data_IF_038601359188
#
_entry.id   IF_038601359188
#
_cell.length_a   1.000
_cell.length_b   1.000
_cell.length_c   1.000
_cell.angle_alpha   90.00
_cell.angle_beta   90.00
_cell.angle_gamma   90.00
#
_symmetry.space_group_name_H-M   'P 1'
#
loop_
_entity.id
_entity.type
_entity.pdbx_description
1 polymer ?
#
# COMPACT_ATOMS: atom_id res chain seq x y z
N UNK A 1 -2.90 2.08 -20.88
CA UNK A 1 -2.93 1.95 -19.60
C UNK A 1 -1.91 3.00 -18.57
N UNK A 2 -3.08 3.30 -17.28
CA UNK A 2 -2.17 4.44 -16.62
C UNK A 2 -1.13 3.69 -15.77
N UNK A 3 0.11 4.17 -15.84
CA UNK A 3 1.09 3.39 -15.29
C UNK A 3 1.23 3.32 -13.90
N UNK A 4 0.72 4.91 -13.75
CA UNK A 4 0.89 5.46 -12.18
C UNK A 4 -0.19 4.93 -11.74
N UNK A 5 -1.32 4.96 -11.91
CA UNK A 5 -2.57 4.70 -10.83
C UNK A 5 -2.53 2.55 -10.90
N UNK A 6 -1.69 1.73 -11.63
CA UNK A 6 -1.45 0.59 -11.51
C UNK A 6 -0.64 0.70 -10.16
N UNK A 7 0.69 0.72 -10.38
CA UNK A 7 1.40 1.38 -9.48
C UNK A 7 1.13 1.71 -7.96
N UNK A 8 0.63 2.79 -8.06
CA UNK A 8 -0.20 3.21 -6.63
C UNK A 8 -1.21 2.79 -6.17
N UNK A 9 -1.80 2.00 -6.85
CA UNK A 9 -3.02 1.15 -6.46
C UNK A 9 -2.48 -0.21 -5.94
N UNK A 10 -0.88 -0.63 -6.20
CA UNK A 10 -0.15 -1.62 -5.02
C UNK A 10 -0.65 -1.50 -3.66
N UNK A 11 -1.21 -0.08 -3.43
CA UNK A 11 -1.69 -0.18 -2.13
C UNK A 11 -2.76 -0.55 -1.02
N UNK A 12 -3.67 -0.86 -2.29
CA UNK A 12 -5.09 -1.38 -1.96
C UNK A 12 -4.93 -2.78 -1.78
N UNK A 13 -3.85 -3.46 -2.86
CA UNK A 13 -3.52 -4.74 -2.80
C UNK A 13 -3.04 -5.10 -1.54
N UNK A 14 -1.73 -4.16 -1.13
CA UNK A 14 -1.33 -4.49 0.27
C UNK A 14 -1.75 -4.29 1.33
N UNK A 15 -2.95 -3.21 1.27
CA UNK A 15 -3.60 -3.27 2.65
C UNK A 15 -4.74 -4.37 2.93
N UNK A 16 -5.13 -4.74 1.39
CA UNK A 16 -6.35 -6.43 1.25
C UNK A 16 -4.79 -7.12 2.22
N UNK A 17 -3.63 -7.68 1.68
CA UNK A 17 -2.80 -8.68 2.02
C UNK A 17 -2.86 -8.46 3.64
N UNK A 18 -2.54 -7.12 3.78
CA UNK A 18 -2.08 -7.35 5.04
C UNK A 18 -3.31 -7.71 6.29
N UNK A 19 -4.38 -6.99 5.71
CA UNK A 19 -5.75 -7.57 6.79
C UNK A 19 -6.07 -9.15 6.63
N UNK A 20 -5.47 -9.47 5.34
CA UNK A 20 -6.31 -11.21 5.49
C UNK A 20 -4.63 -11.68 6.12
N UNK A 21 -3.75 -11.62 5.91
CA UNK A 21 -2.54 -12.43 6.72
C UNK A 21 -2.32 -11.78 8.70
N UNK A 22 -3.13 -10.77 9.04
CA UNK A 22 -3.82 -10.46 10.31
C UNK A 22 -4.42 -11.86 10.77
N UNK A 23 -5.61 -11.90 9.84
CA UNK A 23 -6.81 -12.65 10.03
C UNK A 23 -5.84 -14.26 10.56
N UNK A 24 -5.25 -14.80 9.60
CA UNK A 24 -4.23 -16.19 9.63
C UNK A 24 -3.32 -16.15 10.51
N UNK A 25 -2.67 -15.00 10.80
CA UNK A 25 -1.83 -15.08 12.06
C UNK A 25 -2.56 -15.30 13.12
N UNK A 26 -3.82 -14.42 13.53
CA UNK A 26 -4.56 -14.57 14.67
C UNK A 26 -4.74 -16.09 15.14
N UNK A 27 -5.89 -16.51 13.68
CA UNK A 27 -6.09 -18.00 14.06
C UNK A 27 -4.79 -18.88 14.52
N UNK A 28 -3.97 -19.14 13.74
CA UNK A 28 -2.87 -19.48 13.67
C UNK A 28 -2.31 -19.93 15.06
N UNK A 29 -2.55 -18.76 15.75
CA UNK A 29 -2.13 -18.42 17.22
C UNK A 29 -2.77 -19.08 17.89
N UNK A 30 -4.04 -18.65 17.89
CA UNK A 30 -4.74 -19.81 18.66
C UNK A 30 -5.19 -21.55 18.34
N UNK A 31 -4.86 -21.84 17.40
CA UNK A 31 -4.29 -23.33 17.00
C UNK A 31 -3.04 -23.98 17.53
N UNK A 32 -1.75 -23.00 17.47
CA UNK A 32 -1.24 -23.47 18.47
C UNK A 32 -0.85 -23.49 19.92
N UNK A 33 -2.25 -22.71 20.65
CA UNK A 33 -2.84 -22.97 21.93
C UNK A 33 -3.56 -24.15 22.05
N UNK A 34 -3.91 -24.71 21.36
CA UNK A 34 -4.95 -25.66 21.18
C UNK A 34 -4.13 -27.32 20.99
N UNK A 35 -3.50 -26.86 20.17
CA UNK A 35 -2.32 -28.31 20.12
C UNK A 35 -1.34 -28.51 20.71
N UNK A 36 -1.36 -28.17 21.89
CA UNK A 36 0.26 -27.57 22.55
C UNK A 36 0.41 -29.02 23.76
N UNK A 37 -0.16 -29.93 22.95
CA UNK A 37 0.71 -31.45 23.32
C UNK A 37 1.31 -32.28 22.29
N UNK A 38 1.34 -31.45 20.90
CA UNK A 38 1.59 -32.27 19.90
C UNK A 38 3.09 -31.82 19.24
N UNK A 39 4.39 -32.15 19.40
CA UNK A 39 5.05 -30.95 19.09
C UNK A 39 5.10 -30.89 17.70
N UNK A 40 5.08 -32.19 16.95
CA UNK A 40 5.30 -31.57 15.27
C UNK A 40 4.31 -30.85 15.07
N UNK A 41 2.99 -31.24 15.09
CA UNK A 41 1.98 -30.19 14.54
C UNK A 41 2.25 -28.71 15.12
N UNK A 42 2.93 -28.61 16.09
CA UNK A 42 3.20 -26.98 16.73
C UNK A 42 4.53 -26.45 16.18
N UNK A 43 5.56 -27.53 15.59
CA UNK A 43 6.76 -26.70 14.74
C UNK A 43 5.97 -27.16 13.20
N UNK A 44 5.10 -27.33 12.88
CA UNK A 44 4.72 -26.96 11.46
C UNK A 44 3.77 -25.72 11.75
N UNK A 45 3.15 -25.14 12.48
CA UNK A 45 2.37 -24.00 12.98
C UNK A 45 3.33 -22.88 12.65
N UNK A 46 4.09 -22.96 13.91
CA UNK A 46 5.41 -21.91 14.36
C UNK A 46 5.43 -21.86 13.01
N UNK A 47 6.20 -22.59 11.98
CA UNK A 47 7.24 -22.41 10.50
C UNK A 47 5.98 -21.92 9.50
N UNK A 48 4.81 -22.31 9.61
CA UNK A 48 3.50 -21.36 8.52
C UNK A 48 3.29 -19.86 9.28
N UNK A 49 3.07 -19.56 10.94
CA UNK A 49 3.02 -18.65 11.25
C UNK A 49 4.01 -17.47 10.84
N UNK A 50 5.41 -17.85 10.98
CA UNK A 50 6.57 -17.29 10.66
C UNK A 50 6.69 -16.73 9.05
N UNK A 51 5.49 -17.19 8.48
CA UNK A 51 6.04 -17.21 6.87
C UNK A 51 4.86 -16.22 6.79
N UNK A 52 3.52 -16.01 7.48
CA UNK A 52 2.84 -14.94 7.03
C UNK A 52 3.08 -14.48 7.98
N UNK A 53 3.62 -13.70 9.20
CA UNK A 53 4.75 -12.83 9.51
C UNK A 53 5.52 -11.76 8.80
N UNK A 54 6.44 -13.08 7.51
CA UNK A 54 7.31 -12.26 7.02
C UNK A 54 6.76 -11.53 5.23
N UNK A 55 5.33 -12.49 5.19
CA UNK A 55 4.58 -12.15 3.89
C UNK A 55 3.94 -10.53 4.13
N UNK A 56 2.85 -10.24 5.65
CA UNK A 56 2.60 -9.21 6.03
C UNK A 56 3.58 -8.12 6.28
N UNK A 57 4.77 -8.66 6.48
CA UNK A 57 6.05 -7.23 6.47
C UNK A 57 6.35 -6.77 5.24
N UNK A 58 6.69 -8.00 4.18
CA UNK A 58 6.56 -7.71 3.00
C UNK A 58 5.71 -6.47 2.76
N UNK A 59 4.12 -6.58 2.20
CA UNK A 59 3.42 -6.15 1.85
C UNK A 59 3.14 -4.45 2.78
N UNK A 60 3.77 -4.42 4.30
CA UNK A 60 3.63 -3.16 5.28
C UNK A 60 5.21 -2.06 4.52
N UNK A 61 5.82 -2.89 4.10
CA UNK A 61 7.58 -2.45 3.71
C UNK A 61 6.99 -1.72 2.37
N UNK A 62 6.28 -2.67 1.22
CA UNK A 62 5.49 -2.18 -0.09
C UNK A 62 4.41 -0.74 -0.25
N UNK A 63 4.05 -0.45 0.77
CA UNK A 63 3.35 0.67 1.18
C UNK A 63 3.92 1.66 1.61
N UNK A 64 5.07 1.61 2.86
CA UNK A 64 5.62 2.74 2.87
C UNK A 64 6.79 2.87 1.65
N UNK A 65 7.26 2.29 0.50
CA UNK A 65 7.93 2.37 0.07
C UNK A 65 6.82 3.30 -1.22
N UNK A 66 5.44 2.87 -1.53
CA UNK A 66 4.82 3.59 -1.97
C UNK A 66 4.53 5.31 -1.70
N UNK A 67 4.83 5.18 -0.03
CA UNK A 67 4.74 6.70 0.44
C UNK A 67 5.76 7.30 0.41
N UNK A 68 6.54 6.99 0.71
CA UNK A 68 8.35 7.43 0.20
C UNK A 68 8.36 8.08 -0.95
N UNK A 69 8.24 7.32 -1.41
CA UNK A 69 7.93 7.53 -3.03
C UNK A 69 7.09 9.11 -3.79
N UNK A 70 6.29 8.71 -2.86
CA UNK A 70 5.23 10.16 -2.83
C UNK A 70 5.59 11.53 -2.62
N UNK A 71 5.90 11.44 -1.27
CA UNK A 71 7.15 12.00 -0.68
C UNK A 71 8.14 13.11 -0.88
N UNK A 72 8.67 12.03 -1.98
CA UNK A 72 10.23 12.61 -2.52
C UNK A 72 9.49 12.92 -4.07
N UNK A 73 8.44 13.23 -4.56
CA UNK A 73 7.89 14.01 -5.43
C UNK A 73 8.29 15.26 -5.70
N UNK A 74 8.76 16.12 -6.73
CA UNK A 74 9.06 17.88 -6.57
C UNK A 74 8.03 18.16 -7.42
N UNK A 75 7.11 18.09 -6.82
CA UNK A 75 5.40 18.40 -7.22
C UNK A 75 5.04 19.46 -6.07
N UNK A 76 4.28 20.05 -6.52
CA UNK A 76 3.33 20.84 -5.60
C UNK A 76 2.63 20.40 -4.72
N UNK A 77 3.23 20.55 -3.11
CA UNK A 77 2.60 20.20 -1.82
C UNK A 77 0.92 19.73 -2.01
N UNK A 78 -0.28 20.82 -2.25
CA UNK A 78 -1.56 20.52 -2.61
C UNK A 78 -1.81 18.85 -3.38
N UNK A 79 -0.67 18.40 -4.16
CA UNK A 79 -1.00 17.60 -5.19
C UNK A 79 -0.18 16.47 -4.27
N UNK A 80 0.63 16.12 -3.64
CA UNK A 80 1.29 15.35 -2.74
C UNK A 80 0.30 15.06 -1.75
N UNK A 81 -0.69 15.70 -1.33
CA UNK A 81 -1.28 15.63 0.23
C UNK A 81 -2.36 14.76 -0.65
N UNK A 82 -2.85 15.28 -1.83
CA UNK A 82 -4.53 14.45 -2.40
C UNK A 82 -4.32 13.25 -2.60
N UNK A 83 -2.50 12.78 -3.45
CA UNK A 83 -2.07 11.49 -3.31
C UNK A 83 -2.22 10.55 -1.87
N UNK A 84 -1.39 11.66 -1.27
CA UNK A 84 -0.84 10.54 -0.27
C UNK A 84 -2.52 10.43 0.84
N UNK A 85 -3.69 11.13 0.63
CA UNK A 85 -4.45 10.96 1.39
C UNK A 85 -5.62 10.10 0.05
N UNK A 86 -5.31 9.98 -1.21
CA UNK A 86 -6.18 8.92 -1.71
C UNK A 86 -5.51 7.29 -2.19
N UNK A 87 -3.67 7.63 -2.09
CA UNK A 87 -3.74 6.04 -2.70
C UNK A 87 -2.73 5.86 -0.94
N UNK A 88 -2.40 6.18 -0.12
CA UNK A 88 -1.21 5.57 1.20
C UNK A 88 -2.22 5.31 2.07
N UNK A 89 -3.53 6.66 2.17
CA UNK A 89 -4.64 6.35 3.66
C UNK A 89 -5.55 6.37 2.93
N UNK A 90 -5.86 5.84 1.62
CA UNK A 90 -6.77 5.01 1.07
C UNK A 90 -8.70 6.38 1.27
N UNK A 91 -8.27 6.88 1.53
CA UNK A 91 -9.40 7.88 1.59
C UNK A 91 -10.31 8.26 0.57
N UNK A 92 -11.47 8.08 0.25
CA UNK A 92 -12.48 8.27 -0.24
C UNK A 92 -12.35 10.07 -0.81
N UNK A 93 -12.53 10.17 -2.09
CA UNK A 93 -12.64 11.57 -2.69
C UNK A 93 -13.53 13.00 -1.55
N UNK A 94 -14.42 11.91 -1.18
CA UNK A 94 -15.30 13.01 -0.55
C UNK A 94 -14.92 12.74 0.92
N UNK A 95 -14.29 12.38 1.90
CA UNK A 95 -13.22 12.44 2.92
C UNK A 95 -12.38 12.88 2.61
N UNK A 96 -11.43 13.35 1.50
CA UNK A 96 -10.18 14.40 1.02
C UNK A 96 -11.18 15.61 1.03
N UNK A 97 -12.39 15.82 0.50
CA UNK A 97 -12.68 17.14 0.04
C UNK A 97 -12.74 17.44 2.10
N UNK A 98 -13.38 16.57 2.57
CA UNK A 98 -14.08 17.09 3.96
C UNK A 98 -12.75 17.14 5.16
N UNK A 99 -11.35 16.89 4.76
CA UNK A 99 -10.06 16.82 5.18
C UNK A 99 -9.39 18.44 4.98
N UNK A 100 -9.45 18.58 3.58
CA UNK A 100 -9.11 19.05 2.96
C UNK A 100 -9.45 21.14 2.79
N UNK A 101 -10.51 20.73 3.14
CA UNK A 101 -11.76 21.82 2.45
C UNK A 101 -11.44 22.22 1.40
N UNK A 102 -11.17 21.32 0.22
CA UNK A 102 -11.41 21.09 -1.13
C UNK A 102 -12.86 21.34 -1.76
N UNK A 103 -12.86 21.58 -2.73
CA UNK A 103 -14.14 21.01 -4.05
C UNK A 103 -13.67 19.75 -4.48
N UNK A 104 -15.17 19.19 -4.91
CA UNK A 104 -14.42 17.79 -5.26
C UNK A 104 -14.09 17.77 -7.04
N UNK A 105 -14.57 19.01 -7.09
CA UNK A 105 -13.71 19.51 -8.64
C UNK A 105 -12.18 19.31 -8.83
N UNK A 106 -12.18 20.45 -7.86
CA UNK A 106 -10.48 20.62 -7.76
C UNK A 106 -9.56 19.64 -7.53
N UNK A 107 -10.08 18.77 -6.23
CA UNK A 107 -9.08 17.15 -5.75
C UNK A 107 -9.13 16.35 -7.12
N UNK A 108 -10.10 16.35 -8.39
CA UNK A 108 -10.22 15.68 -9.28
C UNK A 108 -9.09 15.99 -10.13
N UNK A 109 -8.88 17.44 -10.05
CA UNK A 109 -7.85 17.96 -10.96
C UNK A 109 -6.95 17.55 -10.02
N UNK A 110 -6.20 17.71 -9.61
CA UNK A 110 -5.20 17.54 -8.82
C UNK A 110 -4.73 16.23 -8.60
N UNK A 111 -5.50 15.56 -8.48
CA UNK A 111 -5.17 13.85 -8.89
C UNK A 111 -4.84 13.76 -10.42
N UNK A 112 -5.44 14.13 -11.47
CA UNK A 112 -5.04 14.31 -12.33
C UNK A 112 -3.75 14.97 -12.65
N UNK A 113 -3.36 15.87 -12.16
CA UNK A 113 -1.64 15.78 -12.71
C UNK A 113 -1.13 15.38 -11.35
N UNK A 114 -1.08 15.00 -10.60
CA UNK A 114 -0.71 14.20 -9.68
C UNK A 114 0.09 13.05 -10.67
N UNK A 115 -1.54 12.58 -11.35
CA UNK A 115 -1.29 10.51 -12.19
C UNK A 115 -0.25 11.17 -13.08
N UNK A 116 -0.56 12.18 -14.25
CA UNK A 116 0.25 12.33 -15.27
C UNK A 116 1.65 12.94 -14.71
N UNK A 117 2.02 13.65 -13.79
CA UNK A 117 3.16 13.70 -13.22
C UNK A 117 4.01 12.57 -13.25
N UNK A 118 3.21 11.89 -11.88
CA UNK A 118 4.17 10.04 -11.58
C UNK A 118 4.03 9.35 -13.30
N UNK A 119 3.28 9.56 -13.60
CA UNK A 119 3.35 8.65 -15.43
C UNK A 119 4.40 8.92 -16.15
N UNK A 120 4.84 10.46 -16.30
CA UNK A 120 6.09 10.83 -17.17
C UNK A 120 7.44 10.29 -16.12
N UNK A 121 7.14 10.46 -14.47
CA UNK A 121 8.44 10.02 -14.02
C UNK A 121 8.77 8.23 -14.16
N UNK A 122 7.57 7.50 -13.94
CA UNK A 122 7.92 6.54 -14.34
C UNK A 122 8.21 5.81 -15.51
N UNK A 123 7.70 6.08 -16.44
CA UNK A 123 8.40 6.28 -18.11
C UNK A 123 9.33 6.65 -18.20
N UNK A 124 10.02 7.70 -17.44
CA UNK A 124 11.11 8.42 -17.94
C UNK A 124 12.31 7.49 -17.29
N UNK A 125 12.35 6.68 -16.04
CA UNK A 125 12.74 5.58 -14.93
C UNK A 125 12.85 4.71 -16.17
N UNK A 126 12.23 3.91 -16.69
CA UNK A 126 12.38 3.14 -17.40
C UNK A 126 12.99 2.88 -18.58
N UNK A 127 13.02 4.38 -19.68
CA UNK A 127 13.91 4.49 -20.77
C UNK A 127 15.68 4.37 -20.14
N UNK A 128 15.49 4.65 -19.06
CA UNK A 128 16.82 4.77 -18.14
C UNK A 128 17.85 3.74 -17.92
N UNK A 129 17.70 2.21 -18.31
CA UNK A 129 17.81 1.06 -17.95
C UNK A 129 18.21 0.49 -19.92
N UNK A 130 19.13 1.26 -20.58
CA UNK A 130 19.86 1.11 -21.65
C UNK A 130 21.29 1.49 -21.68
N UNK A 131 21.97 0.39 -20.98
CA UNK A 131 23.66 0.54 -21.24
C UNK A 131 24.01 -1.34 -21.27
#
# INVERSE_FOLDING_TARGET
MNIAKDYLSQTYTAQGKIMCYDLMIESMQKDILLFNNDSVIIQRLKDELSEYEAQKKYWINKKAEIKQFLLNLNIRENIKQVLILRFVELKKRREISSILHYSLSYIDRLLKQGLFFIDEKLKSSRQKVVI
#
